data_IF_968640293588
#
_entry.id   IF_968640293588
#
_cell.length_a   1.000
_cell.length_b   1.000
_cell.length_c   1.000
_cell.angle_alpha   90.00
_cell.angle_beta   90.00
_cell.angle_gamma   90.00
#
_symmetry.space_group_name_H-M   'P 1'
#
loop_
_entity.id
_entity.type
_entity.pdbx_description
1 polymer ?
#
# COMPACT_ATOMS: atom_id res chain seq x y z
N UNK A 1 -34.59 -14.68 -5.90
CA UNK A 1 -33.32 -14.13 -6.27
C UNK A 1 -32.20 -13.57 -5.15
N UNK A 2 -31.08 -14.56 -4.84
CA UNK A 2 -30.36 -14.02 -4.01
C UNK A 2 -29.58 -13.21 -4.81
N UNK A 3 -29.23 -12.01 -3.85
CA UNK A 3 -28.33 -10.91 -4.51
C UNK A 3 -26.95 -10.90 -3.76
N UNK A 4 -25.80 -11.18 -4.58
CA UNK A 4 -24.62 -11.08 -3.94
C UNK A 4 -23.95 -9.83 -4.20
N UNK A 5 -23.05 -9.71 -2.97
CA UNK A 5 -22.72 -8.85 -2.57
C UNK A 5 -20.90 -8.99 -2.33
N UNK A 6 -19.78 -8.26 -2.56
CA UNK A 6 -18.33 -8.49 -2.98
C UNK A 6 -18.19 -8.04 -1.94
N UNK A 7 -17.08 -8.02 -1.32
CA UNK A 7 -16.80 -7.21 0.20
C UNK A 7 -15.24 -6.66 0.21
N UNK A 8 -14.62 -6.06 0.40
CA UNK A 8 -13.32 -5.80 0.60
C UNK A 8 -12.84 -4.76 1.66
N UNK A 9 -11.31 -5.22 2.35
CA UNK A 9 -10.85 -4.28 3.34
C UNK A 9 -9.56 -4.19 3.14
N UNK A 10 -9.17 -2.61 4.04
CA UNK A 10 -7.53 -2.21 3.96
C UNK A 10 -6.91 -2.94 5.14
N UNK A 11 -5.85 -3.54 4.90
CA UNK A 11 -4.47 -3.97 5.79
C UNK A 11 -3.40 -3.53 6.33
N UNK A 12 -3.13 -3.33 6.52
CA UNK A 12 -1.83 -2.48 7.65
C UNK A 12 -0.52 -3.70 7.94
N UNK A 13 -1.03 -5.20 7.62
CA UNK A 13 -0.19 -6.15 8.02
C UNK A 13 0.42 -6.74 6.55
N UNK A 14 1.77 -7.76 7.01
CA UNK A 14 2.26 -8.49 5.79
C UNK A 14 1.32 -9.43 5.12
N UNK A 15 1.07 -9.86 3.86
CA UNK A 15 0.16 -10.53 3.40
C UNK A 15 -0.32 -12.30 4.07
N UNK A 16 1.25 -12.91 4.84
CA UNK A 16 1.04 -13.60 5.46
C UNK A 16 0.85 -13.87 6.47
N UNK A 17 0.11 -12.76 7.07
CA UNK A 17 -0.44 -12.24 8.67
C UNK A 17 -1.99 -11.85 8.36
N UNK A 18 -2.55 -12.36 6.99
CA UNK A 18 -4.13 -11.48 6.71
C UNK A 18 -5.06 -12.51 6.99
N UNK A 19 -6.20 -12.22 7.71
CA UNK A 19 -7.41 -13.15 8.40
C UNK A 19 -7.37 -14.25 6.85
N UNK A 20 -7.81 -15.47 7.45
CA UNK A 20 -8.42 -16.44 6.16
C UNK A 20 -10.32 -16.37 6.27
N UNK A 21 -10.30 -15.14 5.58
CA UNK A 21 -11.36 -14.41 4.86
C UNK A 21 -11.87 -14.27 3.72
N UNK A 22 -13.55 -15.00 3.14
CA UNK A 22 -13.36 -14.67 1.13
C UNK A 22 -13.56 -12.90 0.96
N UNK A 23 -12.73 -12.26 1.52
CA UNK A 23 -13.06 -10.60 0.99
C UNK A 23 -11.91 -10.67 0.66
N UNK A 24 -11.30 -9.45 -0.42
CA UNK A 24 -10.51 -9.07 -0.94
C UNK A 24 -9.66 -8.60 0.20
N UNK A 25 -8.43 -8.25 0.00
CA UNK A 25 -7.32 -7.32 0.50
C UNK A 25 -6.71 -6.51 0.10
N UNK A 26 -6.93 -4.96 0.35
CA UNK A 26 -5.40 -3.99 -0.24
C UNK A 26 -4.75 -3.95 0.83
N UNK A 27 -3.66 -3.90 0.80
CA UNK A 27 -2.30 -3.86 1.52
C UNK A 27 -1.47 -2.98 1.09
N UNK A 28 -1.26 -1.95 1.99
CA UNK A 28 -0.40 -0.81 1.79
C UNK A 28 0.91 -1.15 2.01
N UNK A 29 1.59 -0.62 0.84
CA UNK A 29 3.50 -1.12 0.92
C UNK A 29 4.14 -0.36 1.77
N UNK A 30 3.79 -0.37 2.70
CA UNK A 30 4.75 0.75 4.18
C UNK A 30 5.46 0.73 3.73
N UNK A 31 7.06 -0.50 3.62
CA UNK A 31 8.08 -0.74 3.89
C UNK A 31 8.85 0.00 2.48
N UNK A 32 8.10 -0.14 0.97
CA UNK A 32 8.80 0.81 -0.11
C UNK A 32 8.21 2.24 0.01
N UNK A 33 7.25 2.50 0.58
CA UNK A 33 7.20 3.75 1.23
C UNK A 33 8.14 5.00 1.99
N UNK A 34 8.53 3.40 3.05
CA UNK A 34 9.54 4.18 3.89
C UNK A 34 10.51 4.42 3.17
N UNK A 35 10.86 3.06 2.63
CA UNK A 35 12.14 3.25 1.24
C UNK A 35 12.39 4.82 0.56
N UNK A 36 11.43 4.74 -0.22
CA UNK A 36 11.66 5.87 -1.14
C UNK A 36 11.09 7.20 -0.38
N UNK A 37 10.72 7.89 1.10
CA UNK A 37 10.91 8.64 1.61
C UNK A 37 12.05 9.27 1.76
N UNK A 38 12.73 8.00 2.52
CA UNK A 38 14.30 7.68 3.17
C UNK A 38 15.06 8.82 1.78
N UNK A 39 15.11 7.99 0.64
CA UNK A 39 15.67 8.44 -0.45
C UNK A 39 15.58 9.81 -0.86
N UNK A 40 14.22 10.27 -0.91
CA UNK A 40 13.63 11.81 -1.05
C UNK A 40 13.91 12.62 -0.12
N UNK A 41 14.29 12.24 1.12
CA UNK A 41 15.08 13.29 1.90
C UNK A 41 16.44 13.68 2.15
N UNK A 42 16.91 12.36 1.29
CA UNK A 42 18.72 12.44 1.13
C UNK A 42 18.92 13.34 -0.01
N UNK A 43 18.15 13.23 -1.46
CA UNK A 43 18.23 13.65 -2.48
C UNK A 43 17.70 15.56 -1.78
N UNK A 44 16.98 15.76 -1.11
CA UNK A 44 16.34 16.46 -1.25
C UNK A 44 17.55 17.49 -0.36
N UNK A 45 18.36 17.21 0.50
CA UNK A 45 19.04 17.57 1.42
C UNK A 45 20.41 18.05 0.41
N UNK A 46 20.83 17.01 -0.10
CA UNK A 46 21.96 16.90 -0.91
C UNK A 46 22.03 18.06 -2.68
N UNK A 47 20.38 18.17 -2.82
CA UNK A 47 20.75 18.77 -4.13
C UNK A 47 19.34 20.47 -4.16
N UNK A 48 18.96 20.54 -3.28
CA UNK A 48 18.27 21.14 -2.68
C UNK A 48 16.89 20.83 -3.77
N UNK A 49 16.43 19.79 -4.13
CA UNK A 49 15.88 19.86 -5.25
C UNK A 49 14.28 19.68 -5.01
N UNK A 50 13.52 20.83 -4.94
CA UNK A 50 12.18 21.18 -4.61
C UNK A 50 10.63 20.52 -5.52
N UNK A 51 11.19 19.47 -6.09
CA UNK A 51 10.27 19.66 -7.71
C UNK A 51 9.26 18.35 -7.76
N UNK A 52 9.30 17.18 -6.36
CA UNK A 52 8.45 16.28 -6.46
C UNK A 52 7.49 16.44 -5.22
N UNK A 53 6.27 17.35 -4.28
CA UNK A 53 5.81 17.56 -3.65
C UNK A 53 4.92 16.12 -2.73
N UNK A 54 4.48 15.45 -4.05
CA UNK A 54 3.61 14.10 -3.67
C UNK A 54 3.87 12.91 -4.71
N UNK A 55 3.94 11.77 -4.06
CA UNK A 55 4.04 10.85 -4.77
C UNK A 55 3.14 9.64 -4.43
N UNK A 56 2.49 8.85 -5.27
CA UNK A 56 1.81 7.86 -5.08
C UNK A 56 2.36 6.53 -5.48
N UNK A 57 2.54 5.58 -4.93
CA UNK A 57 2.91 4.48 -4.09
C UNK A 57 1.34 3.73 -4.56
N UNK A 58 1.12 2.39 -5.16
CA UNK A 58 0.28 1.65 -5.55
C UNK A 58 -0.25 0.77 -4.59
N UNK A 59 -1.55 0.61 -3.91
CA UNK A 59 -1.40 -0.51 -2.89
C UNK A 59 -1.72 -1.66 -3.85
N UNK A 60 -1.49 -3.01 -2.89
CA UNK A 60 -1.43 -4.64 -3.66
C UNK A 60 -2.62 -5.24 -3.34
N UNK A 61 -4.29 -5.34 -4.35
CA UNK A 61 -5.10 -6.34 -4.21
C UNK A 61 -4.34 -7.91 -3.86
N UNK A 62 -4.80 -8.51 -3.07
CA UNK A 62 -4.25 -9.58 -2.37
C UNK A 62 -5.81 -10.63 -2.31
N UNK A 63 -6.05 -11.19 -3.38
CA UNK A 63 -7.66 -11.83 -3.11
C UNK A 63 -6.94 -13.46 -2.22
N UNK A 64 -7.61 -13.35 -1.49
CA UNK A 64 -7.75 -14.81 -0.84
C UNK A 64 -8.52 -16.24 -1.75
N UNK A 65 -8.10 -17.33 -1.93
CA UNK A 65 -8.67 -18.27 -3.09
C UNK A 65 -9.83 -19.07 -1.94
#
# INVERSE_FOLDING_TARGET
MARAVSLAAFADVAENALDDLPIIWASTPAREIGYTLAERILQRIAHDEHHVRSQTIAARLVTQK
#
